data_IF_148656566181
#
_entry.id   IF_148656566181
#
_cell.length_a   1.000
_cell.length_b   1.000
_cell.length_c   1.000
_cell.angle_alpha   90.00
_cell.angle_beta   90.00
_cell.angle_gamma   90.00
#
_symmetry.space_group_name_H-M   'P 1'
#
loop_
_entity.id
_entity.type
_entity.pdbx_description
1 polymer ?
#
# COMPACT_ATOMS: atom_id res chain seq x y z
N UNK A 1 31.11 14.39 -21.96
CA UNK A 1 30.39 13.06 -22.30
C UNK A 1 29.40 13.23 -21.83
N UNK A 2 27.92 13.41 -22.81
CA UNK A 2 26.77 13.48 -21.94
C UNK A 2 25.97 12.58 -22.27
N UNK A 3 26.05 11.67 -21.30
CA UNK A 3 24.69 10.57 -21.46
C UNK A 3 23.07 10.73 -21.37
N UNK A 4 22.70 10.74 -22.60
CA UNK A 4 21.59 10.83 -22.67
C UNK A 4 19.59 11.37 -22.17
N UNK A 5 19.12 12.06 -21.97
CA UNK A 5 17.80 12.62 -21.76
C UNK A 5 17.09 11.09 -22.44
N UNK A 6 16.83 10.40 -21.72
CA UNK A 6 15.86 9.33 -21.87
C UNK A 6 14.77 9.98 -22.60
N UNK A 7 13.81 9.24 -23.69
CA UNK A 7 13.30 10.21 -24.58
C UNK A 7 12.21 10.12 -23.67
N UNK A 8 11.29 10.78 -23.34
CA UNK A 8 9.61 11.23 -22.40
C UNK A 8 8.96 10.84 -23.95
N UNK A 9 9.07 11.20 -24.73
CA UNK A 9 8.32 11.16 -26.24
C UNK A 9 7.01 10.01 -26.09
N UNK A 10 7.43 8.55 -25.87
CA UNK A 10 6.97 7.59 -26.02
C UNK A 10 5.84 7.18 -24.58
N UNK A 11 5.95 7.67 -23.41
CA UNK A 11 5.58 8.22 -22.10
C UNK A 11 4.43 9.06 -22.46
N UNK A 12 4.62 9.95 -22.92
CA UNK A 12 3.32 10.86 -23.05
C UNK A 12 1.96 10.11 -23.78
N UNK A 13 1.72 9.55 -24.79
CA UNK A 13 0.60 8.90 -25.22
C UNK A 13 0.04 8.06 -23.79
N UNK A 14 1.35 7.40 -23.22
CA UNK A 14 0.50 6.41 -22.09
C UNK A 14 0.30 7.51 -20.89
N UNK A 15 1.18 8.23 -20.58
CA UNK A 15 0.00 9.42 -19.74
C UNK A 15 -0.53 9.71 -19.76
N UNK A 16 -1.54 10.05 -20.95
CA UNK A 16 -2.62 10.48 -21.50
C UNK A 16 -3.61 9.77 -21.74
N UNK A 17 -3.12 8.52 -21.93
CA UNK A 17 -4.41 7.34 -22.08
C UNK A 17 -4.81 7.04 -20.57
N UNK A 18 -3.65 6.63 -19.53
CA UNK A 18 -4.27 7.14 -18.46
C UNK A 18 -4.71 7.91 -17.81
N UNK A 19 -4.42 9.14 -18.16
CA UNK A 19 -5.67 10.07 -17.52
C UNK A 19 -6.87 9.77 -18.05
N UNK A 20 -6.74 9.85 -19.14
CA UNK A 20 -8.27 9.55 -19.69
C UNK A 20 -9.24 8.65 -19.30
N UNK A 21 -8.20 7.03 -18.56
CA UNK A 21 -8.93 6.49 -17.60
C UNK A 21 -8.87 6.71 -16.56
N UNK A 22 -8.50 8.05 -15.78
CA UNK A 22 -9.02 8.78 -14.43
C UNK A 22 -9.78 9.43 -13.93
N UNK A 23 -10.53 10.08 -15.67
CA UNK A 23 -12.02 10.18 -15.84
C UNK A 23 -13.33 9.46 -15.41
N UNK A 24 -12.62 8.28 -14.42
CA UNK A 24 -13.51 7.79 -13.83
C UNK A 24 -14.11 7.75 -12.03
N UNK A 25 -13.16 8.67 -12.21
CA UNK A 25 -13.64 10.00 -10.76
C UNK A 25 -15.42 9.91 -10.85
N UNK A 26 -16.02 11.00 -11.77
CA UNK A 26 -17.45 11.08 -11.65
C UNK A 26 -18.39 9.95 -11.50
N UNK A 27 -17.52 8.55 -12.01
CA UNK A 27 -18.59 7.20 -12.05
C UNK A 27 -18.32 6.63 -10.47
N UNK A 28 -17.19 7.13 -9.68
CA UNK A 28 -17.22 6.88 -8.43
C UNK A 28 -18.08 7.95 -7.51
N UNK A 29 -18.56 8.84 -7.60
CA UNK A 29 -18.52 9.71 -6.85
C UNK A 29 -19.96 9.96 -7.11
N UNK A 30 -20.70 9.43 -8.18
CA UNK A 30 -21.94 9.22 -8.02
C UNK A 30 -22.58 8.11 -7.11
N UNK A 31 -23.65 8.49 -6.37
CA UNK A 31 -24.90 8.21 -5.58
C UNK A 31 -25.06 5.98 -6.21
N UNK A 32 -24.86 5.65 -5.14
CA UNK A 32 -24.84 3.76 -5.27
C UNK A 32 -26.40 3.71 -5.26
N UNK A 33 -26.88 2.90 -6.53
CA UNK A 33 -28.18 2.54 -6.34
C UNK A 33 -28.24 1.31 -5.35
N UNK A 34 -29.61 0.90 -4.99
CA UNK A 34 -29.96 0.03 -3.98
C UNK A 34 -29.67 -1.68 -4.69
N UNK A 35 -29.67 -1.63 -6.11
CA UNK A 35 -29.44 -2.87 -6.75
C UNK A 35 -27.88 -2.84 -7.82
N UNK A 36 -27.15 -2.02 -6.82
CA UNK A 36 -25.68 -1.83 -7.80
C UNK A 36 -24.91 -3.29 -6.91
N UNK A 37 -23.98 -3.45 -8.06
CA UNK A 37 -23.22 -4.62 -7.20
C UNK A 37 -22.11 -4.13 -6.04
N UNK A 38 -21.99 -5.04 -5.12
CA UNK A 38 -21.63 -4.58 -3.97
C UNK A 38 -20.09 -4.76 -4.25
N UNK A 39 -19.05 -5.18 -5.38
CA UNK A 39 -17.93 -5.02 -5.43
C UNK A 39 -17.71 -3.19 -6.29
N UNK A 40 -18.41 -2.66 -6.73
CA UNK A 40 -19.07 -1.59 -7.13
C UNK A 40 -19.12 -0.73 -6.02
N UNK A 41 -20.07 -0.95 -5.17
CA UNK A 41 -19.98 -0.23 -3.82
C UNK A 41 -19.28 0.11 -2.73
N UNK A 42 -18.34 -1.29 -2.94
CA UNK A 42 -17.09 -1.26 -2.13
C UNK A 42 -15.73 -0.33 -2.73
N UNK A 43 -15.94 -0.26 -4.47
CA UNK A 43 -14.68 0.58 -5.15
C UNK A 43 -15.41 2.15 -4.68
N UNK A 44 -16.20 2.58 -4.98
CA UNK A 44 -17.58 3.93 -4.66
C UNK A 44 -16.74 4.15 -3.16
N UNK A 45 -17.23 3.64 -2.10
CA UNK A 45 -16.90 3.68 -0.54
C UNK A 45 -15.36 3.92 -0.35
N UNK A 46 -14.52 3.30 -1.13
CA UNK A 46 -13.08 3.39 -1.00
C UNK A 46 -12.46 4.49 -1.57
N UNK A 47 -13.07 5.13 -2.64
CA UNK A 47 -12.89 6.23 -3.41
C UNK A 47 -13.30 7.29 -2.80
N UNK A 48 -14.71 7.01 -2.25
CA UNK A 48 -14.88 8.25 -1.26
C UNK A 48 -14.29 8.82 0.15
N UNK A 49 -13.56 7.56 0.88
CA UNK A 49 -13.15 7.94 2.26
C UNK A 49 -11.52 7.72 1.41
N UNK A 50 -10.63 7.72 0.51
CA UNK A 50 -9.72 8.37 0.22
C UNK A 50 -10.25 10.04 0.16
N UNK A 51 -10.56 10.41 -0.64
CA UNK A 51 -11.37 11.88 -0.97
C UNK A 51 -11.52 12.70 -0.27
N UNK A 52 -12.03 11.83 1.01
CA UNK A 52 -12.28 13.31 2.18
C UNK A 52 -11.40 13.52 3.10
N UNK A 53 -10.71 14.25 2.29
CA UNK A 53 -9.22 15.34 3.12
C UNK A 53 -9.89 15.44 4.23
N UNK A 54 -10.62 16.12 4.78
CA UNK A 54 -11.03 16.62 6.41
C UNK A 54 -11.20 15.66 7.23
N UNK A 55 -11.58 14.73 7.20
CA UNK A 55 -11.52 13.46 8.17
C UNK A 55 -10.05 12.44 8.19
N UNK A 56 -9.08 12.85 7.00
CA UNK A 56 -7.58 12.55 7.39
C UNK A 56 -6.70 13.56 7.47
N UNK A 57 -6.94 15.08 7.69
CA UNK A 57 -6.21 15.66 8.34
C UNK A 57 -6.91 15.87 10.03
N UNK A 58 -8.03 15.17 9.94
CA UNK A 58 -8.55 14.78 11.23
C UNK A 58 -7.75 14.02 12.37
N UNK A 59 -7.53 13.30 11.45
CA UNK A 59 -6.94 11.37 12.21
C UNK A 59 -5.76 11.92 12.20
N UNK A 60 -5.00 12.44 10.88
CA UNK A 60 -3.67 12.61 10.75
C UNK A 60 -2.59 11.31 11.10
N UNK A 61 -1.28 11.18 11.67
CA UNK A 61 -0.12 10.05 11.50
C UNK A 61 -0.94 9.03 12.83
N UNK A 62 -2.45 9.54 13.94
CA UNK A 62 -2.43 8.72 14.44
C UNK A 62 -2.60 7.05 13.96
N UNK A 63 -3.40 6.62 12.96
CA UNK A 63 -3.27 5.16 12.55
C UNK A 63 -2.32 4.45 12.82
N UNK A 64 -1.18 5.12 11.88
CA UNK A 64 0.58 5.26 11.33
C UNK A 64 0.77 4.63 13.07
N UNK A 65 0.82 5.96 13.95
CA UNK A 65 1.64 5.62 15.25
C UNK A 65 1.21 3.98 15.88
N UNK A 66 -0.08 3.82 15.99
CA UNK A 66 -0.78 2.81 16.63
C UNK A 66 -0.58 1.37 15.91
N UNK A 67 0.10 1.34 14.20
CA UNK A 67 0.99 0.37 14.44
C UNK A 67 2.67 0.27 14.71
N UNK A 68 2.80 1.16 15.07
CA UNK A 68 4.21 1.22 15.79
C UNK A 68 4.07 0.83 16.81
N UNK A 69 3.13 0.52 18.10
CA UNK A 69 2.83 0.33 18.95
C UNK A 69 3.07 -1.29 19.22
N UNK A 70 3.16 -2.20 18.19
CA UNK A 70 2.97 -3.60 18.02
C UNK A 70 4.75 -3.33 18.13
N UNK A 71 5.31 -4.27 19.09
CA UNK A 71 6.93 -5.16 19.19
C UNK A 71 7.75 -5.28 17.47
N UNK A 72 6.93 -6.02 16.81
CA UNK A 72 7.47 -5.73 15.43
C UNK A 72 7.79 -4.77 14.39
N UNK A 73 6.71 -3.77 14.86
CA UNK A 73 6.64 -2.52 14.13
C UNK A 73 7.81 -1.35 14.91
N UNK A 74 7.84 -1.53 15.97
CA UNK A 74 8.58 -0.05 16.76
C UNK A 74 9.90 0.28 15.71
N UNK A 75 9.45 1.53 15.27
CA UNK A 75 10.72 1.93 14.28
C UNK A 75 11.82 2.61 15.36
N UNK A 76 13.45 1.98 15.17
CA UNK A 76 14.23 2.80 15.85
C UNK A 76 14.12 4.43 16.10
N UNK A 77 13.93 4.73 14.77
CA UNK A 77 13.96 6.43 14.41
C UNK A 77 12.76 7.31 15.29
N UNK A 78 11.95 6.32 15.19
CA UNK A 78 10.20 6.79 16.01
C UNK A 78 10.50 6.73 17.22
N UNK A 79 11.04 5.65 17.64
CA UNK A 79 11.17 5.24 19.25
C UNK A 79 11.64 5.96 19.74
N UNK A 80 13.02 6.69 19.76
CA UNK A 80 14.42 7.64 20.56
C UNK A 80 13.56 8.55 20.97
N UNK A 81 12.04 9.11 20.16
CA UNK A 81 12.00 10.28 20.21
C UNK A 81 10.76 10.53 21.07
N UNK A 82 9.64 9.33 21.05
CA UNK A 82 8.38 9.09 21.60
C UNK A 82 8.87 8.38 22.49
N UNK A 83 9.43 7.19 22.82
CA UNK A 83 9.72 6.24 24.19
C UNK A 83 8.38 5.68 24.21
N UNK A 84 8.45 5.25 25.82
CA UNK A 84 7.11 4.05 26.47
C UNK A 84 7.10 2.88 25.22
N UNK A 85 5.53 3.31 25.19
CA UNK A 85 5.48 1.92 23.78
C UNK A 85 6.07 1.92 22.49
N UNK A 86 6.77 3.18 22.09
CA UNK A 86 7.04 2.81 20.49
C UNK A 86 8.49 2.82 20.99
N UNK A 87 8.99 2.69 22.16
CA UNK A 87 10.83 2.23 22.31
C UNK A 87 10.77 1.21 21.96
N UNK A 88 11.82 1.22 20.70
CA UNK A 88 12.61 0.15 19.97
C UNK A 88 14.09 -0.15 21.27
N UNK A 89 14.13 -1.80 20.98
CA UNK A 89 15.52 -2.47 21.54
C UNK A 89 15.82 -3.63 21.07
N UNK A 90 17.23 -4.06 20.94
CA UNK A 90 17.40 -4.64 19.66
C UNK A 90 17.89 -5.77 20.61
N UNK A 91 17.29 -6.04 21.91
CA UNK A 91 17.27 -7.60 22.15
C UNK A 91 15.82 -8.09 21.97
N UNK A 92 15.04 -7.25 22.23
CA UNK A 92 13.51 -8.14 21.80
C UNK A 92 13.03 -7.99 20.38
N UNK A 93 14.33 -7.30 19.38
CA UNK A 93 13.68 -7.39 17.68
C UNK A 93 14.27 -8.59 17.16
N UNK A 94 13.42 -9.34 16.20
CA UNK A 94 13.57 -10.61 15.55
C UNK A 94 13.29 -9.96 14.27
N UNK A 95 14.30 -10.17 13.04
CA UNK A 95 14.02 -9.72 11.68
C UNK A 95 12.99 -11.05 11.62
N UNK A 96 13.29 -12.16 11.35
CA UNK A 96 12.22 -12.70 11.10
C UNK A 96 10.48 -13.04 11.10
N UNK A 97 10.47 -12.29 12.71
CA UNK A 97 8.79 -11.33 12.99
C UNK A 97 8.52 -10.92 12.17
N UNK A 98 9.62 -9.38 12.33
CA UNK A 98 9.28 -8.37 11.24
C UNK A 98 9.25 -8.51 10.56
N UNK A 99 8.98 -9.44 9.31
CA UNK A 99 9.28 -9.44 8.25
C UNK A 99 8.12 -10.38 8.04
N UNK A 100 7.89 -11.12 9.10
CA UNK A 100 6.43 -12.07 8.73
C UNK A 100 5.36 -11.45 8.95
N UNK A 101 5.74 -10.14 10.18
CA UNK A 101 3.91 -9.76 10.33
C UNK A 101 4.15 -8.75 9.20
N UNK A 102 5.26 -7.70 8.31
CA UNK A 102 5.01 -7.45 7.35
C UNK A 102 4.40 -7.73 6.53
N UNK A 103 4.87 -9.28 5.93
CA UNK A 103 3.92 -9.40 4.81
C UNK A 103 2.46 -10.16 5.39
N UNK A 104 2.34 -10.41 6.53
CA UNK A 104 1.12 -11.11 6.96
C UNK A 104 0.05 -10.09 6.90
N UNK A 105 0.64 -8.54 7.42
CA UNK A 105 -0.56 -7.67 7.40
C UNK A 105 -0.87 -6.27 6.64
N UNK A 106 0.49 -6.56 5.83
CA UNK A 106 0.30 -5.71 4.45
C UNK A 106 0.88 -5.77 3.52
N UNK A 107 0.61 -7.39 3.19
CA UNK A 107 1.05 -7.53 2.01
C UNK A 107 2.25 -7.21 1.01
N UNK A 108 3.70 -6.49 2.01
CA UNK A 108 4.93 -5.55 1.63
C UNK A 108 5.90 -6.91 1.95
N UNK A 109 6.70 -6.74 1.06
CA UNK A 109 7.95 -7.58 0.71
C UNK A 109 8.96 -6.78 0.92
N UNK A 110 9.62 -6.80 2.26
CA UNK A 110 10.93 -6.31 2.66
C UNK A 110 12.11 -6.95 2.65
N UNK A 111 13.45 -6.80 1.69
CA UNK A 111 14.39 -7.66 1.52
C UNK A 111 14.58 -8.50 0.93
N UNK A 112 13.46 -9.25 1.38
CA UNK A 112 13.24 -10.87 0.45
C UNK A 112 11.67 -10.67 0.07
N UNK A 113 11.78 -10.60 -1.20
CA UNK A 113 10.37 -10.77 -2.25
C UNK A 113 9.44 -12.39 -2.66
N UNK A 114 8.57 -12.40 -1.69
CA UNK A 114 8.09 -13.74 -1.70
C UNK A 114 6.74 -13.75 -1.93
N UNK A 115 6.31 -14.72 -3.76
CA UNK A 115 5.36 -14.33 -3.79
C UNK A 115 4.22 -15.63 -4.51
N UNK A 116 3.27 -16.02 -4.37
CA UNK A 116 1.95 -17.46 -5.40
C UNK A 116 2.55 -16.73 -6.46
N UNK A 117 2.82 -17.63 -7.35
CA UNK A 117 2.65 -17.12 -9.06
C UNK A 117 2.45 -18.75 -9.74
N UNK A 118 2.32 -19.36 -10.90
CA UNK A 118 1.80 -20.28 -11.53
C UNK A 118 3.01 -20.56 -12.14
N UNK A 119 3.59 -22.20 -11.74
CA UNK A 119 5.18 -22.51 -12.23
C UNK A 119 4.88 -22.45 -13.07
N UNK A 120 6.53 -22.08 -13.64
CA UNK A 120 6.77 -21.67 -15.63
C UNK A 120 6.96 -23.08 -15.78
N UNK A 121 6.81 -24.48 -15.21
CA UNK A 121 6.50 -25.74 -15.89
C UNK A 121 5.75 -26.34 -16.01
N UNK A 122 4.76 -26.15 -15.21
CA UNK A 122 3.41 -25.66 -15.39
C UNK A 122 2.34 -25.25 -14.52
N UNK A 123 1.90 -24.32 -15.55
CA UNK A 123 0.83 -23.52 -15.18
C UNK A 123 -0.47 -23.47 -14.42
N UNK A 124 -0.64 -24.72 -14.34
CA UNK A 124 -1.80 -25.46 -13.68
C UNK A 124 -1.87 -25.14 -12.28
N UNK A 125 -0.48 -25.46 -11.61
CA UNK A 125 -0.10 -25.68 -10.22
C UNK A 125 0.52 -24.06 -9.79
N UNK A 126 0.29 -23.85 -8.89
CA UNK A 126 0.93 -22.31 -7.86
C UNK A 126 2.21 -22.88 -7.02
N UNK A 127 3.27 -21.89 -7.37
CA UNK A 127 4.75 -21.75 -6.04
C UNK A 127 4.75 -20.52 -5.64
N UNK A 128 5.35 -21.14 -4.53
CA UNK A 128 6.32 -19.97 -3.63
C UNK A 128 7.31 -19.51 -4.63
N UNK A 129 7.81 -18.21 -5.57
CA UNK A 129 8.62 -17.26 -5.97
C UNK A 129 9.19 -16.27 -5.00
#
# INVERSE_FOLDING_TARGET
MALGVVRTEWLRPYSIACHDVESTGELLEAPSPPDELEAVTKAKILYRSCMNETILEQVDSKPLLNIFRQPEFRWPVVGEGLGGEYQWSEGEWSLLKTLTEIRKQFGRNVLIRIYVSPDDKNSSNYILK
#
